data_IF_397754093473
#
_entry.id   IF_397754093473
#
_cell.length_a   1.000
_cell.length_b   1.000
_cell.length_c   1.000
_cell.angle_alpha   90.00
_cell.angle_beta   90.00
_cell.angle_gamma   90.00
#
_symmetry.space_group_name_H-M   'P 1'
#
loop_
_entity.id
_entity.type
_entity.pdbx_description
1 polymer ?
#
# COMPACT_ATOMS: atom_id res chain seq x y z
N UNK A 1 -11.33 -33.54 -15.41
CA UNK A 1 -11.23 -31.63 -15.38
C UNK A 1 -12.51 -31.52 -14.56
N UNK A 2 -13.02 -30.91 -13.75
CA UNK A 2 -14.17 -31.10 -13.03
C UNK A 2 -15.14 -30.01 -13.29
N UNK A 3 -16.12 -30.05 -13.82
CA UNK A 3 -17.11 -29.42 -13.89
C UNK A 3 -17.50 -28.80 -12.37
N UNK A 4 -17.06 -27.23 -12.66
CA UNK A 4 -17.60 -26.77 -11.30
C UNK A 4 -19.37 -26.69 -11.61
N UNK A 5 -20.22 -27.28 -10.59
CA UNK A 5 -21.17 -26.89 -10.15
C UNK A 5 -21.54 -25.38 -10.23
N UNK A 6 -22.81 -25.16 -10.02
CA UNK A 6 -23.21 -24.07 -9.72
C UNK A 6 -23.22 -23.71 -7.96
N UNK A 7 -23.41 -24.52 -7.46
CA UNK A 7 -23.46 -24.72 -6.17
C UNK A 7 -22.13 -24.53 -5.73
N UNK A 8 -20.89 -25.20 -6.32
CA UNK A 8 -20.03 -24.98 -6.02
C UNK A 8 -19.44 -23.57 -6.51
N UNK A 9 -19.61 -22.83 -7.25
CA UNK A 9 -19.27 -21.73 -7.36
C UNK A 9 -20.07 -20.54 -6.97
N UNK A 10 -21.47 -20.46 -6.14
CA UNK A 10 -21.94 -19.63 -5.12
C UNK A 10 -21.30 -19.83 -4.26
N UNK A 11 -20.89 -21.17 -3.58
CA UNK A 11 -20.32 -21.40 -1.91
C UNK A 11 -18.58 -20.90 -2.23
N UNK A 12 -18.01 -21.04 -3.55
CA UNK A 12 -16.72 -20.72 -3.67
C UNK A 12 -16.68 -18.86 -3.92
N UNK A 13 -17.70 -18.32 -4.10
CA UNK A 13 -17.95 -16.87 -4.39
C UNK A 13 -18.57 -16.19 -2.81
N UNK A 14 -19.10 -16.74 -1.87
CA UNK A 14 -19.21 -16.63 -0.55
C UNK A 14 -17.79 -16.67 0.33
N UNK A 15 -17.43 -18.02 0.04
CA UNK A 15 -15.77 -18.10 0.85
C UNK A 15 -14.84 -17.16 0.37
N UNK A 16 -14.88 -16.11 -1.06
CA UNK A 16 -13.88 -15.19 -0.97
C UNK A 16 -14.64 -14.08 -0.53
N UNK A 17 -15.70 -13.91 -0.89
CA UNK A 17 -16.33 -12.30 -0.48
C UNK A 17 -16.48 -12.74 1.42
N UNK A 18 -16.05 -13.91 1.71
CA UNK A 18 -15.85 -13.91 3.63
C UNK A 18 -14.30 -13.89 3.82
N UNK A 19 -13.50 -14.28 2.84
CA UNK A 19 -12.06 -14.00 3.19
C UNK A 19 -12.13 -12.47 2.81
N UNK A 20 -12.57 -12.02 1.97
CA UNK A 20 -11.93 -10.51 1.87
C UNK A 20 -12.66 -9.56 2.52
N UNK A 21 -13.80 -9.98 3.42
CA UNK A 21 -14.28 -9.28 4.14
C UNK A 21 -13.55 -9.01 6.02
N UNK A 22 -12.64 -10.51 5.97
CA UNK A 22 -12.33 -10.72 6.95
C UNK A 22 -10.73 -9.86 7.09
N UNK A 23 -10.40 -9.59 5.69
CA UNK A 23 -8.79 -9.26 5.55
C UNK A 23 -9.42 -7.49 5.48
N UNK A 24 -10.65 -7.13 4.82
CA UNK A 24 -11.07 -5.94 4.77
C UNK A 24 -12.18 -5.67 5.67
N UNK A 25 -12.54 -5.36 6.82
CA UNK A 25 -13.35 -5.24 7.58
C UNK A 25 -14.37 -4.28 8.14
N UNK A 26 -13.54 -2.92 7.02
CA UNK A 26 -14.11 -1.53 7.23
C UNK A 26 -14.98 -1.54 5.80
N UNK A 27 -16.38 -0.70 5.50
CA UNK A 27 -16.64 -0.23 4.69
C UNK A 27 -16.74 1.35 4.75
N UNK A 28 -14.98 1.87 3.86
CA UNK A 28 -14.99 3.06 4.43
C UNK A 28 -15.63 4.03 3.80
N UNK A 29 -15.92 5.18 3.98
CA UNK A 29 -17.26 5.84 3.94
C UNK A 29 -16.35 7.15 3.30
N UNK A 30 -15.09 7.94 4.45
CA UNK A 30 -14.98 9.01 4.55
C UNK A 30 -12.70 9.46 4.26
N UNK A 31 -13.29 10.33 3.20
CA UNK A 31 -11.86 10.53 2.96
C UNK A 31 -11.12 11.32 4.23
N UNK A 32 -9.74 11.07 4.52
CA UNK A 32 -9.21 11.55 5.49
C UNK A 32 -8.81 13.37 5.34
N UNK A 33 -8.90 13.60 4.73
CA UNK A 33 -8.71 14.95 3.89
C UNK A 33 -10.23 15.93 4.60
N UNK A 34 -9.48 16.83 5.68
CA UNK A 34 -7.97 17.84 5.26
C UNK A 34 -7.76 17.10 6.98
N UNK A 35 -7.55 16.08 7.37
CA UNK A 35 -7.09 16.14 8.35
C UNK A 35 -5.64 15.97 8.57
N UNK A 36 -4.93 16.18 9.42
CA UNK A 36 -3.75 16.24 9.58
C UNK A 36 -3.32 14.85 10.79
N UNK A 37 -3.07 13.64 10.19
CA UNK A 37 -3.31 12.86 10.71
C UNK A 37 -2.21 11.44 10.56
N UNK A 38 -1.01 10.70 11.53
CA UNK A 38 -0.52 9.58 10.90
C UNK A 38 -1.63 9.03 10.65
N UNK A 39 -1.37 8.05 9.48
CA UNK A 39 -2.29 7.02 8.76
C UNK A 39 -1.25 6.61 7.64
N UNK A 40 -2.21 5.47 6.85
CA UNK A 40 -1.56 4.54 5.73
C UNK A 40 -1.50 5.98 4.76
N UNK A 41 -0.42 5.31 4.16
CA UNK A 41 -0.40 6.38 2.70
C UNK A 41 -0.08 5.65 1.49
N UNK A 42 -0.79 6.19 0.36
CA UNK A 42 -0.10 5.63 -0.86
C UNK A 42 0.02 6.63 -1.87
N UNK A 43 1.19 6.40 -2.58
CA UNK A 43 1.67 7.12 -3.42
C UNK A 43 0.89 6.89 -5.17
N UNK A 44 0.47 8.03 -5.63
CA UNK A 44 0.25 7.97 -7.28
C UNK A 44 0.44 8.26 -8.22
N UNK A 45 1.64 7.02 -8.54
CA UNK A 45 2.94 7.38 -9.87
C UNK A 45 2.07 7.61 -11.13
N UNK A 46 0.36 7.29 -11.31
CA UNK A 46 0.00 7.74 -12.43
C UNK A 46 -0.28 9.29 -12.63
N UNK A 47 -1.20 9.76 -11.37
CA UNK A 47 -1.58 10.95 -11.40
C UNK A 47 0.16 11.50 -11.05
N UNK A 48 0.93 11.18 -10.20
CA UNK A 48 2.15 12.49 -10.26
C UNK A 48 2.94 12.71 -11.61
N UNK A 49 3.09 11.47 -12.65
CA UNK A 49 3.27 11.90 -14.03
C UNK A 49 2.37 12.77 -14.55
N UNK A 50 0.78 12.99 -14.11
CA UNK A 50 0.17 13.19 -15.39
C UNK A 50 0.01 14.73 -14.97
N UNK A 51 0.19 15.15 -13.35
CA UNK A 51 0.46 16.25 -12.74
C UNK A 51 1.77 16.79 -13.16
N UNK A 52 2.99 16.27 -12.77
CA UNK A 52 3.94 17.11 -12.69
C UNK A 52 4.72 17.08 -11.61
N UNK A 53 4.02 16.37 -10.27
CA UNK A 53 4.38 16.65 -8.63
C UNK A 53 3.85 15.56 -8.27
N UNK A 54 4.25 15.46 -6.88
CA UNK A 54 3.72 13.84 -6.29
C UNK A 54 2.77 14.01 -5.66
N UNK A 55 2.05 13.29 -5.41
CA UNK A 55 0.81 13.00 -4.86
C UNK A 55 0.54 12.27 -3.75
N UNK A 56 0.30 11.75 -2.70
CA UNK A 56 -0.27 11.01 -1.79
C UNK A 56 -1.92 10.83 -1.40
N UNK A 57 -2.71 9.96 -1.29
CA UNK A 57 -3.48 9.68 -1.28
C UNK A 57 -3.75 8.53 0.12
N UNK A 58 -4.91 8.88 0.39
CA UNK A 58 -5.45 7.77 2.05
C UNK A 58 -5.92 6.60 1.35
N UNK A 59 -5.65 5.88 2.52
CA UNK A 59 -6.30 3.88 2.06
C UNK A 59 -7.32 3.50 1.69
N UNK A 60 -8.80 4.67 1.69
CA UNK A 60 -9.70 4.93 0.86
C UNK A 60 -10.07 5.38 -0.40
N UNK A 61 -9.16 6.44 -0.65
CA UNK A 61 -8.93 6.82 -1.82
C UNK A 61 -8.34 6.00 -3.01
N UNK A 62 -7.08 5.29 -2.54
CA UNK A 62 -6.60 3.96 -3.10
C UNK A 62 -7.64 3.31 -3.85
N UNK A 63 -8.64 2.95 -2.80
CA UNK A 63 -9.81 1.76 -3.22
C UNK A 63 -10.75 2.44 -4.26
N UNK A 64 -11.34 3.79 -3.62
CA UNK A 64 -12.73 4.94 -4.24
C UNK A 64 -12.38 5.38 -5.50
N UNK A 65 -11.48 5.73 -5.62
CA UNK A 65 -10.89 6.55 -6.69
C UNK A 65 -9.79 6.22 -7.62
N UNK A 66 -8.55 5.66 -7.14
CA UNK A 66 -7.50 5.68 -7.37
C UNK A 66 -6.93 3.59 -8.05
N UNK A 67 -8.61 2.94 -7.82
CA UNK A 67 -8.54 1.41 -8.13
C UNK A 67 -8.07 0.73 -9.39
N UNK A 68 -7.63 2.31 -10.33
CA UNK A 68 -7.11 1.47 -11.77
C UNK A 68 -5.60 2.22 -12.08
N UNK A 69 -5.17 3.34 -11.36
CA UNK A 69 -3.89 3.42 -11.34
C UNK A 69 -3.02 2.95 -10.66
N UNK A 70 -1.56 2.89 -10.95
CA UNK A 70 -0.45 2.52 -10.81
C UNK A 70 -0.09 3.29 -9.06
N UNK A 71 -0.32 2.45 -8.05
CA UNK A 71 0.25 2.68 -6.59
C UNK A 71 0.89 2.39 -5.94
N UNK A 72 1.82 2.88 -4.55
CA UNK A 72 3.10 3.03 -4.70
C UNK A 72 2.29 2.57 -2.88
N UNK A 73 2.40 1.67 -1.90
CA UNK A 73 1.99 1.67 -0.29
C UNK A 73 3.96 2.74 -0.12
N UNK A 74 3.24 3.22 0.94
CA UNK A 74 4.24 4.38 1.75
C UNK A 74 3.96 4.28 3.31
N UNK A 75 3.23 3.09 3.35
CA UNK A 75 2.87 2.60 4.53
C UNK A 75 2.39 4.02 5.80
N UNK A 76 2.83 3.90 7.12
CA UNK A 76 2.38 4.99 7.90
C UNK A 76 2.82 6.33 7.97
N UNK A 77 1.99 6.96 7.67
CA UNK A 77 3.17 8.67 7.38
C UNK A 77 2.83 9.55 8.64
N UNK A 78 3.51 9.85 9.23
CA UNK A 78 2.81 11.42 10.40
C UNK A 78 2.65 12.50 9.37
N UNK A 79 1.75 13.50 9.92
CA UNK A 79 1.56 15.10 9.24
C UNK A 79 0.84 15.02 7.81
N UNK A 80 0.29 14.30 6.99
CA UNK A 80 0.14 14.03 5.93
C UNK A 80 -1.35 14.38 5.59
N UNK A 81 -1.86 15.14 5.01
CA UNK A 81 -3.02 14.88 4.16
C UNK A 81 -3.21 14.48 2.71
N UNK A 82 -4.23 14.05 2.79
CA UNK A 82 -4.31 13.37 1.15
C UNK A 82 -4.59 14.62 0.53
N UNK A 83 -4.24 14.11 -0.65
CA UNK A 83 -4.65 15.22 -1.95
C UNK A 83 -5.40 14.32 -2.94
N UNK A 84 -6.27 13.53 -2.87
CA UNK A 84 -7.13 13.09 -3.63
C UNK A 84 -7.85 14.20 -3.53
N UNK A 85 -8.49 14.28 -5.06
CA UNK A 85 -9.31 15.78 -5.01
C UNK A 85 -9.45 17.48 -4.81
N UNK A 86 -7.86 17.23 -4.56
CA UNK A 86 -7.05 18.39 -4.58
C UNK A 86 -6.92 19.44 -5.94
N UNK A 87 -6.30 20.61 -5.93
CA UNK A 87 -5.67 21.59 -7.30
C UNK A 87 -4.63 20.44 -7.81
N UNK A 88 -3.84 19.74 -6.80
CA UNK A 88 -2.38 18.73 -7.56
C UNK A 88 -2.92 18.17 -8.38
N UNK A 89 -4.27 17.55 -8.44
CA UNK A 89 -4.98 16.48 -9.17
C UNK A 89 -5.53 17.60 -10.69
N UNK A 90 -4.49 18.59 -11.41
CA UNK A 90 -5.16 19.33 -12.19
C UNK A 90 -5.87 18.67 -13.11
N UNK A 91 -5.35 17.77 -13.86
CA UNK A 91 -6.14 16.40 -14.72
C UNK A 91 -7.29 15.86 -14.40
N UNK A 92 -7.49 15.77 -12.74
CA UNK A 92 -8.31 14.78 -11.78
C UNK A 92 -9.70 15.51 -11.59
N UNK A 93 -10.08 14.13 -11.12
CA UNK A 93 -11.73 14.98 -10.76
C UNK A 93 -11.54 15.13 -9.31
N UNK A 94 -12.86 15.87 -8.58
CA UNK A 94 -12.82 16.07 -6.98
C UNK A 94 -12.85 14.24 -6.59
N UNK A 95 -13.03 13.89 -5.53
CA UNK A 95 -12.78 13.02 -4.91
C UNK A 95 -14.60 12.16 -4.55
N UNK A 96 -14.61 11.40 -5.19
CA UNK A 96 -15.59 10.64 -5.12
C UNK A 96 -16.31 10.21 -3.78
N UNK A 97 -15.60 10.26 -2.43
CA UNK A 97 -15.89 10.01 -1.49
C UNK A 97 -16.56 11.03 -0.78
N UNK A 98 -15.68 12.59 -1.25
CA UNK A 98 -16.47 13.72 -0.56
C UNK A 98 -17.64 14.14 -1.09
N UNK A 99 -17.75 13.98 -2.83
CA UNK A 99 -18.62 14.54 -3.45
C UNK A 99 -20.04 13.63 -3.22
N UNK A 100 -19.79 12.47 -2.96
CA UNK A 100 -20.69 11.48 -2.29
C UNK A 100 -21.43 12.11 -1.03
N UNK A 101 -21.00 12.34 0.45
CA UNK A 101 -21.59 13.39 0.71
C UNK A 101 -22.20 14.64 0.23
N UNK A 102 -21.89 15.33 -0.64
CA UNK A 102 -22.30 16.67 -0.73
C UNK A 102 -23.52 16.62 -1.51
N UNK A 103 -23.89 15.53 -2.29
CA UNK A 103 -25.35 15.28 -3.32
C UNK A 103 -26.04 14.53 -2.57
N UNK A 104 -27.19 14.79 -2.19
CA UNK A 104 -28.15 13.72 -2.06
C UNK A 104 -28.28 12.47 -2.35
N UNK A 105 -28.44 11.04 -1.72
CA UNK A 105 -27.68 10.15 -3.30
C UNK A 105 -29.42 10.12 -3.66
N UNK A 106 -29.33 10.56 -5.18
CA UNK A 106 -30.28 9.27 -5.96
C UNK A 106 -29.94 7.78 -5.75
N UNK A 107 -31.64 7.45 -5.91
CA UNK A 107 -30.92 5.72 -5.66
C UNK A 107 -30.54 5.18 -6.25
N UNK A 108 -29.53 4.74 -5.99
CA UNK A 108 -28.50 3.98 -7.29
C UNK A 108 -29.14 2.53 -7.38
N UNK A 109 -29.79 2.23 -8.41
CA UNK A 109 -30.02 0.70 -8.83
C UNK A 109 -28.68 0.60 -9.51
N UNK A 110 -28.51 -0.44 -8.72
CA UNK A 110 -27.46 -1.10 -8.90
C UNK A 110 -27.95 -2.41 -10.24
N UNK A 111 -27.78 -2.23 -11.28
CA UNK A 111 -28.38 -3.01 -12.49
C UNK A 111 -27.26 -3.76 -13.18
N UNK A 112 -27.12 -5.31 -12.35
CA UNK A 112 -26.04 -6.09 -13.10
C UNK A 112 -26.39 -6.05 -14.10
N UNK A 113 -25.68 -6.58 -15.05
CA UNK A 113 -25.37 -7.29 -16.55
C UNK A 113 -24.45 -6.68 -17.50
N UNK A 114 -23.82 -6.70 -17.95
CA UNK A 114 -22.70 -6.48 -19.24
C UNK A 114 -23.23 -6.74 -20.14
N UNK A 115 -23.80 -5.78 -21.07
CA UNK A 115 -22.93 -5.37 -22.10
C UNK A 115 -23.63 -4.19 -23.60
N UNK A 116 -23.03 -3.74 -23.57
CA UNK A 116 -23.23 -2.64 -24.79
C UNK A 116 -23.98 -1.07 -24.91
N UNK A 117 -24.28 -0.41 -23.74
CA UNK A 117 -25.19 0.66 -23.80
C UNK A 117 -24.30 1.45 -22.73
N UNK A 118 -23.27 2.09 -22.93
CA UNK A 118 -22.05 3.16 -21.79
C UNK A 118 -22.43 4.23 -23.14
N UNK A 119 -23.60 4.55 -22.84
CA UNK A 119 -24.00 6.55 -23.22
C UNK A 119 -25.16 6.90 -23.19
N UNK A 120 -26.09 6.82 -22.33
CA UNK A 120 -27.97 7.69 -22.26
C UNK A 120 -27.95 7.62 -20.96
N UNK A 121 -26.91 7.95 -19.72
CA UNK A 121 -27.01 8.77 -18.64
C UNK A 121 -25.42 9.20 -18.68
N UNK A 122 -25.72 10.64 -18.50
CA UNK A 122 -24.03 10.90 -18.34
C UNK A 122 -23.63 10.33 -16.82
N UNK A 123 -22.68 9.53 -16.30
CA UNK A 123 -21.95 9.91 -15.25
C UNK A 123 -22.07 11.34 -14.76
N UNK A 124 -22.88 11.90 -13.58
CA UNK A 124 -23.22 13.32 -13.22
C UNK A 124 -21.37 13.90 -13.15
N UNK A 125 -21.42 15.17 -14.04
CA UNK A 125 -20.21 15.43 -14.22
C UNK A 125 -19.34 15.22 -13.20
N UNK A 126 -17.92 14.53 -13.11
CA UNK A 126 -17.09 14.60 -11.89
C UNK A 126 -16.56 15.99 -11.90
N UNK A 127 -17.04 16.73 -10.13
CA UNK A 127 -16.54 18.18 -10.75
C UNK A 127 -14.94 18.24 -10.74
N UNK A 128 -14.31 19.40 -11.12
CA UNK A 128 -12.71 19.37 -11.28
C UNK A 128 -12.61 19.31 -9.73
N UNK A 129 -10.82 19.21 -9.49
CA UNK A 129 -10.80 18.97 -8.55
C UNK A 129 -10.45 20.39 -8.10
N UNK A 130 -11.10 21.14 -7.34
CA UNK A 130 -10.96 22.13 -6.73
C UNK A 130 -10.70 22.69 -5.07
N UNK A 131 -10.82 21.24 -4.14
CA UNK A 131 -9.55 21.40 -3.15
C UNK A 131 -8.71 21.85 -3.34
N UNK A 132 -8.46 22.69 -1.72
CA UNK A 132 -7.03 22.96 -1.86
C UNK A 132 -6.01 22.46 -0.87
N UNK A 133 -4.97 22.21 -1.59
CA UNK A 133 -3.94 21.14 -0.88
C UNK A 133 -3.42 21.71 0.40
N UNK A 134 -2.99 20.65 1.23
CA UNK A 134 -2.29 21.15 2.56
C UNK A 134 -1.07 21.85 2.00
N UNK A 135 -0.33 22.61 2.72
CA UNK A 135 0.77 23.46 2.70
C UNK A 135 2.39 22.73 3.40
N UNK A 136 1.36 22.06 4.59
CA UNK A 136 2.61 21.34 5.25
C UNK A 136 2.84 19.82 4.83
N UNK A 137 2.06 19.79 3.74
CA UNK A 137 2.93 18.08 3.46
C UNK A 137 3.82 18.72 2.87
N UNK A 138 4.73 17.34 3.19
CA UNK A 138 6.20 17.03 3.26
C UNK A 138 6.13 15.53 1.88
N UNK A 139 7.12 16.31 0.58
CA UNK A 139 7.21 14.76 -0.14
C UNK A 139 8.57 14.79 -0.71
N UNK A 140 8.68 13.55 0.49
CA UNK A 140 10.33 13.22 -0.06
C UNK A 140 10.16 12.21 -1.63
N UNK A 141 11.66 11.70 -1.84
CA UNK A 141 11.39 10.29 -3.14
C UNK A 141 10.71 9.23 -2.96
N UNK A 142 9.89 8.38 -2.03
CA UNK A 142 8.81 7.77 -1.71
C UNK A 142 7.79 7.85 -2.53
N UNK A 143 7.36 8.98 -3.10
CA UNK A 143 6.00 9.79 -3.81
C UNK A 143 6.38 9.28 -5.32
N UNK A 144 7.10 8.81 -5.57
CA UNK A 144 8.21 8.42 -7.06
C UNK A 144 8.19 7.35 -6.87
N UNK A 145 8.21 6.27 -6.07
CA UNK A 145 8.28 4.82 -5.65
C UNK A 145 9.88 4.42 -6.00
N UNK A 146 10.32 5.34 -5.08
CA UNK A 146 12.17 5.41 -4.80
C UNK A 146 12.20 5.44 -3.07
N UNK A 147 12.56 3.88 -2.78
CA UNK A 147 12.82 4.07 -1.24
C UNK A 147 14.81 4.31 -1.04
N UNK A 148 14.61 3.86 0.28
CA UNK A 148 16.02 4.25 0.71
C UNK A 148 16.97 5.34 0.61
N UNK A 149 18.59 5.31 0.83
CA UNK A 149 19.28 6.64 0.11
C UNK A 149 20.25 5.96 -1.35
N UNK A 150 19.89 4.74 -1.73
CA UNK A 150 20.30 4.18 -3.25
C UNK A 150 19.28 4.53 -4.40
N UNK A 151 17.80 5.32 -3.56
CA UNK A 151 16.52 5.68 -4.49
C UNK A 151 16.23 4.58 -5.38
N UNK A 152 16.67 3.16 -5.46
CA UNK A 152 16.31 2.11 -6.23
C UNK A 152 14.34 2.13 -6.35
N UNK A 153 13.99 1.92 -7.56
CA UNK A 153 12.81 1.57 -7.49
C UNK A 153 12.06 0.97 -6.69
N UNK A 154 11.36 0.87 -5.83
CA UNK A 154 11.23 -0.59 -5.29
C UNK A 154 9.53 -1.17 -5.75
N UNK A 155 9.82 -2.76 -5.86
CA UNK A 155 9.21 -3.72 -6.58
C UNK A 155 8.98 -5.12 -5.07
N UNK A 156 7.87 -5.17 -4.50
CA UNK A 156 7.70 -6.32 -3.69
C UNK A 156 8.24 -8.01 -4.07
N UNK A 157 8.29 -8.18 -5.33
CA UNK A 157 8.22 -9.17 -5.88
C UNK A 157 10.15 -9.54 -6.20
N UNK A 158 10.74 -8.41 -6.15
CA UNK A 158 12.04 -8.61 -6.82
C UNK A 158 13.12 -7.93 -5.95
N UNK A 159 12.48 -7.35 -4.54
CA UNK A 159 13.20 -6.91 -3.15
C UNK A 159 13.51 -7.41 -2.30
N UNK A 160 14.55 -8.62 -1.91
CA UNK A 160 14.95 -9.37 -0.85
C UNK A 160 15.69 -8.90 0.19
N UNK A 161 16.02 -7.84 0.37
CA UNK A 161 16.70 -6.93 1.77
C UNK A 161 15.62 -6.17 2.21
N UNK A 162 16.16 -6.62 3.64
CA UNK A 162 15.65 -6.17 4.98
C UNK A 162 15.65 -4.99 4.96
N UNK A 163 14.44 -3.97 4.90
CA UNK A 163 14.30 -2.95 5.19
C UNK A 163 13.54 -2.13 6.40
N UNK A 164 14.55 -0.97 6.87
CA UNK A 164 14.39 -0.58 8.05
C UNK A 164 13.27 1.14 8.23
N UNK A 165 11.96 1.31 8.56
CA UNK A 165 11.38 2.53 8.18
C UNK A 165 12.42 3.50 9.29
N UNK A 166 12.42 4.86 9.42
CA UNK A 166 12.51 5.78 10.36
C UNK A 166 11.89 6.03 10.94
N UNK A 167 11.76 5.87 12.37
CA UNK A 167 11.21 6.09 12.98
C UNK A 167 10.99 7.63 13.26
N UNK A 168 11.61 8.12 13.35
CA UNK A 168 12.37 10.10 14.04
C UNK A 168 11.64 10.83 12.99
N UNK A 169 11.86 10.29 10.90
CA UNK A 169 11.10 10.79 10.17
C UNK A 169 11.29 12.06 9.63
N UNK A 170 11.81 13.41 10.46
CA UNK A 170 11.88 14.62 10.27
C UNK A 170 12.82 15.23 9.60
N UNK A 171 13.82 14.27 9.24
CA UNK A 171 14.86 14.89 7.90
C UNK A 171 14.59 14.02 6.63
N UNK A 172 14.04 12.87 6.78
CA UNK A 172 13.89 12.05 5.82
C UNK A 172 12.87 11.77 5.12
N UNK A 173 11.59 11.84 5.81
CA UNK A 173 10.44 11.68 5.62
C UNK A 173 9.81 10.60 6.07
N UNK A 174 10.39 9.57 7.32
CA UNK A 174 10.08 8.15 7.41
C UNK A 174 10.64 7.71 5.93
N UNK A 175 11.41 7.39 5.45
CA UNK A 175 12.16 6.59 4.41
C UNK A 175 12.73 5.36 5.20
N UNK A 176 12.28 4.18 3.95
CA UNK A 176 12.86 2.68 4.39
C UNK A 176 14.01 2.51 3.71
N UNK A 177 15.12 2.40 5.05
CA UNK A 177 16.41 2.25 4.06
C UNK A 177 16.96 0.72 4.06
N UNK A 178 17.79 0.11 3.13
CA UNK A 178 18.11 -1.40 3.47
C UNK A 178 19.29 -1.20 4.55
N UNK A 179 19.34 -2.87 5.41
CA UNK A 179 20.40 -2.37 6.60
C UNK A 179 21.98 -2.37 5.73
N UNK A 180 22.21 -2.30 4.82
CA UNK A 180 23.68 -1.90 4.01
C UNK A 180 23.73 -0.55 3.97
N UNK A 181 22.79 -0.33 3.19
CA UNK A 181 22.38 1.48 3.29
C UNK A 181 22.24 1.99 3.82
N UNK A 182 22.15 1.74 5.42
CA UNK A 182 21.93 2.36 7.10
C UNK A 182 23.51 2.20 7.17
N UNK A 183 24.33 1.76 7.12
CA UNK A 183 25.96 1.31 7.44
C UNK A 183 26.55 1.90 6.01
N UNK A 184 26.09 2.72 5.51
CA UNK A 184 26.88 3.13 4.02
C UNK A 184 27.69 2.58 2.93
N UNK A 185 27.33 1.07 2.73
CA UNK A 185 27.89 -0.20 2.19
C UNK A 185 26.98 -0.20 0.60
N UNK A 186 28.11 0.23 -0.46
CA UNK A 186 27.93 -0.03 -1.38
C UNK A 186 27.43 -1.30 -1.82
N UNK A 187 26.16 -1.41 -2.89
CA UNK A 187 26.07 -3.45 -2.87
C UNK A 187 26.51 -3.58 -4.44
N UNK A 188 27.23 -4.43 -4.46
CA UNK A 188 28.40 -5.00 -6.02
C UNK A 188 27.27 -5.16 -7.07
N UNK A 189 25.67 -5.55 -6.41
CA UNK A 189 24.81 -5.84 -7.78
C UNK A 189 24.58 -4.97 -8.81
N UNK A 190 25.65 -5.07 -9.65
CA UNK A 190 25.20 -4.24 -11.12
C UNK A 190 23.89 -4.25 -11.85
N UNK A 191 22.97 -3.53 -12.14
CA UNK A 191 21.60 -3.91 -12.53
C UNK A 191 22.21 -4.07 -14.22
N UNK A 192 21.60 -5.92 -14.02
CA UNK A 192 21.57 -6.65 -15.39
C UNK A 192 20.22 -5.24 -16.34
N UNK A 193 20.89 -4.79 -17.42
CA UNK A 193 21.02 -4.36 -18.63
C UNK A 193 19.64 -4.46 -19.30
N UNK A 194 18.50 -3.36 -19.09
CA UNK A 194 17.82 -3.62 -19.78
C UNK A 194 18.16 -3.01 -21.50
N UNK A 195 18.58 -3.92 -22.35
CA UNK A 195 19.22 -3.85 -23.57
C UNK A 195 19.01 -5.46 -24.38
N UNK A 196 17.59 -5.67 -24.97
CA UNK A 196 18.00 -6.58 -25.92
C UNK A 196 16.38 -6.93 -26.82
N UNK A 197 15.38 -5.83 -26.61
CA UNK A 197 14.72 -6.16 -27.73
C UNK A 197 15.22 -6.59 -29.45
N UNK A 198 14.98 -7.42 -29.86
CA UNK A 198 14.90 -7.93 -31.26
C UNK A 198 15.32 -9.62 -31.31
N UNK A 199 14.97 -10.33 -31.23
CA UNK A 199 14.96 -11.21 -32.69
C UNK A 199 13.27 -12.45 -32.53
N UNK A 200 12.28 -12.19 -33.22
CA UNK A 200 11.02 -13.59 -32.96
C UNK A 200 12.00 -14.48 -34.10
N UNK A 201 11.51 -15.66 -34.56
CA UNK A 201 11.04 -16.85 -33.98
C UNK A 201 12.09 -17.87 -34.69
N UNK A 202 12.18 -19.25 -34.16
CA UNK A 202 12.11 -20.25 -34.99
C UNK A 202 12.21 -21.67 -34.02
N UNK A 203 10.34 -22.38 -34.73
CA UNK A 203 9.84 -23.55 -34.39
C UNK A 203 11.05 -24.90 -34.41
N UNK A 204 10.42 -26.17 -33.96
CA UNK A 204 10.43 -27.41 -33.88
C UNK A 204 11.61 -28.17 -33.08
N UNK A 205 11.14 -28.51 -31.11
CA UNK A 205 10.87 -29.89 -31.75
C UNK A 205 10.40 -30.94 -30.45
N UNK A 206 9.30 -31.34 -30.03
CA UNK A 206 8.67 -31.98 -29.01
C UNK A 206 9.80 -32.92 -28.37
N UNK A 207 8.99 -33.32 -26.95
CA UNK A 207 10.20 -33.52 -25.97
C UNK A 207 10.44 -35.30 -25.51
N UNK A 208 11.48 -35.24 -24.35
CA UNK A 208 10.83 -36.57 -23.52
C UNK A 208 10.70 -36.38 -21.83
N UNK A 209 9.74 -36.04 -21.36
CA UNK A 209 8.99 -36.47 -19.75
C UNK A 209 10.21 -37.22 -19.26
N UNK A 210 10.70 -36.31 -18.58
CA UNK A 210 11.32 -36.62 -16.94
C UNK A 210 10.30 -35.87 -15.91
N UNK A 211 10.21 -36.56 -14.48
CA UNK A 211 8.76 -35.96 -13.53
C UNK A 211 9.50 -34.59 -13.12
N UNK A 212 8.88 -33.95 -12.89
CA UNK A 212 9.12 -32.38 -12.07
C UNK A 212 9.39 -33.16 -10.65
N UNK A 213 10.31 -33.17 -10.16
CA UNK A 213 9.92 -32.86 -8.41
C UNK A 213 9.42 -31.34 -8.00
N UNK A 214 8.54 -31.37 -7.01
CA UNK A 214 7.76 -30.39 -6.84
C UNK A 214 9.27 -29.62 -5.57
N UNK A 215 10.26 -29.45 -6.10
CA UNK A 215 11.03 -28.86 -5.26
C UNK A 215 10.49 -27.48 -4.61
N UNK A 216 9.72 -27.20 -4.33
CA UNK A 216 9.42 -25.87 -3.16
C UNK A 216 10.59 -25.14 -3.35
N UNK A 217 10.72 -23.36 -3.53
CA UNK A 217 12.07 -22.88 -3.31
C UNK A 217 12.26 -22.40 -2.27
N UNK A 218 12.64 -23.44 -1.04
CA UNK A 218 13.21 -22.91 0.48
C UNK A 218 13.60 -21.75 -0.40
N UNK A 219 12.69 -20.59 0.58
CA UNK A 219 13.45 -18.99 0.30
C UNK A 219 14.33 -18.71 1.53
N UNK A 220 15.78 -18.75 0.82
CA UNK A 220 17.54 -18.90 1.42
C UNK A 220 16.89 -17.36 2.00
N UNK A 221 16.73 -17.55 3.43
CA UNK A 221 16.94 -16.25 4.24
C UNK A 221 18.37 -15.23 3.30
N UNK A 222 18.02 -14.21 3.80
CA UNK A 222 19.25 -12.96 3.20
C UNK A 222 20.08 -13.30 4.45
N UNK A 223 21.22 -13.46 3.90
CA UNK A 223 22.54 -13.67 4.87
C UNK A 223 22.77 -12.13 5.63
N UNK A 224 23.29 -12.53 6.68
CA UNK A 224 23.20 -11.33 7.12
C UNK A 224 24.07 -10.52 7.09
N UNK A 225 23.71 -8.97 7.51
CA UNK A 225 24.34 -7.97 6.96
C UNK A 225 25.79 -7.61 8.22
N UNK A 226 27.42 -7.57 7.83
CA UNK A 226 28.03 -7.70 9.04
C UNK A 226 27.50 -5.86 9.43
N UNK A 227 28.14 -5.74 10.87
CA UNK A 227 28.11 -5.17 11.89
C UNK A 227 26.71 -4.42 11.80
N UNK A 228 26.08 -4.71 11.64
CA UNK A 228 24.48 -4.96 11.60
C UNK A 228 24.26 -5.18 13.02
N UNK A 229 23.31 -4.05 13.75
CA UNK A 229 22.77 -5.09 15.24
C UNK A 229 21.74 -6.48 14.58
N UNK A 230 21.78 -7.10 15.80
CA UNK A 230 20.83 -8.11 16.09
C UNK A 230 19.19 -7.82 15.40
N UNK A 231 18.33 -8.25 14.93
CA UNK A 231 17.01 -8.31 14.79
C UNK A 231 16.04 -8.29 15.79
N UNK A 232 16.42 -8.95 17.46
CA UNK A 232 15.46 -9.03 18.02
C UNK A 232 16.00 -8.08 18.85
N UNK A 233 17.42 -7.30 19.11
CA UNK A 233 18.13 -6.09 19.87
C UNK A 233 17.48 -5.07 20.16
N UNK A 234 16.51 -4.92 19.10
CA UNK A 234 16.15 -3.44 18.89
C UNK A 234 14.60 -3.15 18.79
N UNK A 235 13.84 -2.10 18.66
CA UNK A 235 12.64 -2.13 18.31
C UNK A 235 12.45 -1.34 17.14
N UNK A 236 13.21 -0.14 17.08
CA UNK A 236 12.92 1.06 15.90
C UNK A 236 14.05 2.21 15.88
N UNK A 237 14.48 2.19 14.84
CA UNK A 237 15.30 2.53 13.84
C UNK A 237 14.97 4.13 13.73
N UNK A 238 16.55 5.31 14.16
CA UNK A 238 16.78 6.30 13.18
C UNK A 238 17.62 6.49 12.53
N UNK A 239 17.47 6.75 11.53
CA UNK A 239 18.64 7.53 10.48
C UNK A 239 19.49 8.40 10.59
N UNK A 240 20.63 8.58 9.95
CA UNK A 240 22.06 9.40 10.59
C UNK A 240 21.59 10.75 10.11
N UNK A 241 20.37 10.35 8.57
CA UNK A 241 19.72 11.90 8.46
C UNK A 241 19.36 12.75 9.32
N UNK A 242 18.01 11.91 9.94
CA UNK A 242 17.91 12.69 10.98
C UNK A 242 18.40 12.59 12.60
N UNK A 243 19.33 11.90 12.77
CA UNK A 243 20.51 12.24 13.59
C UNK A 243 21.00 13.38 13.63
N UNK A 244 21.95 13.41 12.20
CA UNK A 244 22.95 14.51 12.05
C UNK A 244 21.86 16.06 11.91
N UNK A 245 20.33 16.09 12.08
CA UNK A 245 19.71 17.39 11.78
C UNK A 245 19.71 18.13 13.36
N UNK A 246 19.47 17.20 14.45
CA UNK A 246 19.66 16.95 15.86
C UNK A 246 20.85 16.42 16.70
N UNK A 247 22.29 16.51 16.11
CA UNK A 247 23.23 15.81 16.66
C UNK A 247 23.11 15.98 17.98
N UNK A 248 23.45 17.04 18.81
CA UNK A 248 23.24 17.54 20.15
C UNK A 248 22.51 16.74 21.04
N UNK A 249 21.48 16.33 20.36
CA UNK A 249 20.66 15.84 21.38
C UNK A 249 20.51 14.29 21.45
N UNK A 250 20.75 13.67 20.37
CA UNK A 250 20.69 12.37 19.78
C UNK A 250 22.15 11.85 20.35
N UNK A 251 23.33 12.91 20.33
CA UNK A 251 24.36 12.21 21.39
C UNK A 251 24.73 12.62 22.74
N UNK A 252 23.20 13.51 22.75
CA UNK A 252 22.91 12.77 24.43
C UNK A 252 22.09 12.00 24.81
N UNK A 253 21.20 11.55 23.90
CA UNK A 253 20.36 10.35 24.68
C UNK A 253 21.66 9.35 24.32
N UNK A 254 22.60 9.19 23.39
CA UNK A 254 23.36 8.10 23.11
C UNK A 254 24.40 7.29 24.84
N UNK A 255 23.82 8.67 25.29
CA UNK A 255 24.21 8.30 26.87
C UNK A 255 23.52 7.37 27.85
N UNK A 256 22.29 7.10 26.90
CA UNK A 256 21.29 6.43 28.06
C UNK A 256 20.96 4.84 27.54
N UNK A 257 21.76 4.02 28.14
CA UNK A 257 21.67 2.17 27.72
C UNK A 257 20.26 1.99 27.64
N UNK A 258 19.02 2.25 28.70
CA UNK A 258 18.35 1.96 28.48
C UNK A 258 17.53 2.04 27.29
N UNK A 259 17.43 3.06 26.71
CA UNK A 259 16.87 3.88 25.82
C UNK A 259 17.33 3.41 24.37
N UNK A 260 19.00 3.34 24.24
CA UNK A 260 19.64 3.08 22.91
C UNK A 260 20.25 2.09 23.24
N UNK A 261 19.61 0.76 22.17
CA UNK A 261 20.21 -0.48 22.06
C UNK A 261 22.11 -0.13 21.85
N UNK A 262 21.84 0.64 20.59
CA UNK A 262 23.59 0.91 19.86
C UNK A 262 23.71 1.60 19.18
N UNK A 263 24.74 2.54 18.52
CA UNK A 263 24.80 3.42 17.68
C UNK A 263 25.42 2.24 16.48
N UNK A 264 25.73 3.11 15.17
CA UNK A 264 26.39 2.34 13.88
C UNK A 264 26.66 3.73 13.18
N UNK A 265 27.87 4.04 12.91
CA UNK A 265 28.17 4.78 12.34
C UNK A 265 28.02 4.19 10.67
N UNK A 266 27.79 5.69 10.16
CA UNK A 266 27.35 5.56 8.54
C UNK A 266 28.84 5.38 7.94
N UNK A 267 29.75 4.49 6.76
CA UNK A 267 30.67 4.94 6.74
C UNK A 267 30.28 5.10 4.67
N UNK A 268 30.30 6.30 4.44
CA UNK A 268 29.80 6.29 2.72
C UNK A 268 31.02 6.24 2.14
N UNK A 269 30.48 4.75 0.87
CA UNK A 269 31.34 4.36 -0.02
C UNK A 269 32.07 3.09 0.42
N UNK A 270 31.88 2.08 1.08
CA UNK A 270 32.68 0.46 1.55
C UNK A 270 32.03 0.03 0.88
N UNK A 271 32.81 -1.12 0.56
CA UNK A 271 32.38 -1.91 -0.35
C UNK A 271 32.12 -3.31 0.42
N UNK A 272 31.39 -4.25 0.80
CA UNK A 272 31.36 -5.25 1.64
C UNK A 272 32.50 -6.15 1.31
N UNK A 273 33.14 -6.22 0.87
CA UNK A 273 34.94 -7.10 1.10
C UNK A 273 35.48 -6.83 2.28
N UNK A 274 35.16 -5.17 2.42
CA UNK A 274 36.38 -4.93 3.39
C UNK A 274 36.17 -4.92 5.10
N UNK A 275 35.59 -5.92 5.35
CA UNK A 275 35.38 -6.19 6.48
C UNK A 275 36.37 -5.98 7.99
N UNK A 276 37.28 -6.96 7.37
CA UNK A 276 38.25 -7.15 8.73
C UNK A 276 39.40 -5.58 8.65
N UNK A 277 38.57 -4.96 7.96
CA UNK A 277 39.47 -3.65 8.74
C UNK A 277 38.41 -2.53 9.90
N UNK A 278 37.44 -3.02 9.88
CA UNK A 278 36.62 -2.24 10.35
C UNK A 278 35.69 -2.73 11.98
N UNK A 279 36.37 -3.64 11.86
CA UNK A 279 36.07 -4.84 13.29
C UNK A 279 37.30 -4.38 14.01
N UNK A 280 38.10 -4.13 13.90
CA UNK A 280 39.14 -3.29 15.04
C UNK A 280 38.58 -1.27 15.24
N UNK A 281 37.64 -1.13 14.85
CA UNK A 281 37.47 0.48 15.27
C UNK A 281 35.30 0.25 16.14
N UNK A 282 34.86 -1.04 15.48
CA UNK A 282 33.60 -0.94 16.43
C UNK A 282 33.55 -1.82 17.37
N UNK A 283 34.47 -2.02 17.91
CA UNK A 283 34.16 -2.77 19.32
C UNK A 283 34.97 -2.01 20.59
N UNK A 284 34.95 -1.19 20.07
CA UNK A 284 35.90 -0.03 21.78
C UNK A 284 34.85 1.09 21.92
N UNK A 285 34.14 0.49 23.08
CA UNK A 285 34.04 1.17 24.09
C UNK A 285 35.17 2.09 24.85
N UNK A 286 36.00 2.63 24.46
CA UNK A 286 36.84 3.03 25.20
C UNK A 286 37.84 4.73 24.30
N UNK A 287 38.36 5.26 24.44
CA UNK A 287 38.74 6.61 23.95
C UNK A 287 39.73 6.27 22.99
N UNK A 288 38.94 6.92 21.73
CA UNK A 288 39.27 7.25 20.86
C UNK A 288 40.89 6.66 19.65
N UNK A 289 40.77 6.02 18.51
CA UNK A 289 41.82 5.26 17.64
C UNK A 289 42.61 6.66 17.24
N UNK A 290 43.81 6.44 17.30
CA UNK A 290 44.90 7.55 16.77
C UNK A 290 45.24 7.27 15.03
N UNK A 291 44.46 7.14 14.56
CA UNK A 291 44.74 7.37 13.25
C UNK A 291 43.25 8.08 12.65
N UNK A 292 43.14 9.83 12.14
CA UNK A 292 42.08 10.55 11.70
C UNK A 292 41.54 9.88 10.82
N UNK A 293 40.47 9.61 10.83
CA UNK A 293 39.14 9.55 9.33
C UNK A 293 39.84 11.00 8.91
N UNK A 294 39.38 11.05 7.77
CA UNK A 294 39.40 12.82 7.29
C UNK A 294 38.64 13.62 7.59
N UNK A 295 38.75 14.72 8.09
CA UNK A 295 37.92 15.64 9.41
C UNK A 295 36.71 15.77 8.42
N UNK A 296 35.71 14.85 8.61
CA UNK A 296 34.38 15.24 8.83
C UNK A 296 33.36 14.24 10.21
N UNK A 297 32.35 15.00 10.50
CA UNK A 297 32.50 14.87 11.89
C UNK A 297 31.67 13.29 11.70
N UNK A 298 32.08 12.03 12.14
CA UNK A 298 30.91 10.86 11.98
C UNK A 298 29.81 10.94 11.79
N UNK A 299 28.74 10.90 10.77
CA UNK A 299 27.08 10.37 10.82
C UNK A 299 27.10 9.04 11.58
N UNK A 300 26.13 8.64 12.42
CA UNK A 300 25.68 8.09 13.27
C UNK A 300 24.13 7.48 12.84
N UNK A 301 23.68 6.46 13.10
CA UNK A 301 22.14 6.02 13.23
C UNK A 301 22.06 4.94 14.66
N UNK A 302 20.89 5.91 15.38
CA UNK A 302 20.79 5.13 16.29
C UNK A 302 19.51 3.89 16.87
N UNK A 303 19.69 2.81 16.98
CA UNK A 303 18.61 1.80 17.40
C UNK A 303 18.41 1.96 18.64
N UNK A 304 16.92 1.72 18.67
CA UNK A 304 16.36 2.03 20.39
C UNK A 304 16.11 0.66 20.85
N UNK A 305 15.60 0.54 22.03
CA UNK A 305 15.21 -0.73 22.90
C UNK A 305 13.59 -0.91 22.46
N UNK A 306 13.13 -2.48 22.93
CA UNK A 306 11.39 -2.77 22.97
C UNK A 306 10.61 -1.11 24.21
N UNK A 307 11.07 -0.96 25.28
CA UNK A 307 10.77 -0.03 26.05
C UNK A 307 11.53 1.36 26.33
N UNK A 308 11.60 1.59 24.99
CA UNK A 308 12.49 3.11 24.96
C UNK A 308 11.81 3.93 25.56
N UNK A 309 10.43 3.92 24.98
CA UNK A 309 9.50 5.48 25.16
C UNK A 309 9.03 5.33 26.63
N UNK A 310 8.84 4.36 27.69
CA UNK A 310 8.85 4.65 29.33
C UNK A 310 9.87 5.15 29.91
N UNK A 311 11.13 4.52 29.21
CA UNK A 311 12.55 5.27 29.63
C UNK A 311 12.50 6.84 29.24
N UNK A 312 12.37 7.12 28.15
CA UNK A 312 12.67 8.35 27.51
C UNK A 312 11.17 9.68 28.36
N UNK A 313 10.14 8.57 28.24
CA UNK A 313 9.92 9.64 29.24
C UNK A 313 9.63 9.79 30.81
N UNK A 314 10.35 9.15 31.08
CA UNK A 314 11.00 9.38 32.45
C UNK A 314 12.10 10.30 32.57
N UNK A 315 12.94 10.20 31.25
CA UNK A 315 14.34 11.21 31.39
C UNK A 315 13.60 12.15 30.76
N UNK A 316 12.80 12.77 30.12
CA UNK A 316 12.24 13.99 30.09
C UNK A 316 12.11 14.67 31.13
N UNK A 317 11.25 13.99 32.17
CA UNK A 317 11.05 14.90 32.91
C UNK A 317 12.06 14.92 34.28
N UNK A 318 13.26 15.16 33.89
CA UNK A 318 14.20 14.57 34.80
C UNK A 318 15.49 15.39 34.21
N UNK A 319 15.08 15.87 32.67
CA UNK A 319 16.46 16.80 32.53
C UNK A 319 16.22 17.98 32.19
N UNK A 320 17.61 19.02 32.09
CA UNK A 320 17.32 20.27 32.32
C UNK A 320 16.72 20.98 31.04
N UNK A 321 16.06 22.19 31.58
CA UNK A 321 15.50 23.18 30.54
C UNK A 321 15.89 23.40 29.25
N UNK A 322 17.36 23.64 29.79
CA UNK A 322 18.48 24.21 28.08
C UNK A 322 18.93 22.80 28.16
N UNK A 323 18.52 21.48 28.03
CA UNK A 323 19.44 20.67 27.13
C UNK A 323 18.39 20.31 25.49
N UNK A 324 19.75 20.38 24.98
CA UNK A 324 19.32 20.05 23.79
C UNK A 324 18.48 18.96 23.44
N UNK A 325 18.38 17.62 23.98
CA UNK A 325 17.49 16.78 24.17
C UNK A 325 16.32 17.08 25.19
N UNK A 326 16.04 17.76 25.97
CA UNK A 326 14.61 18.48 26.17
C UNK A 326 14.09 19.42 25.06
N UNK A 327 14.78 19.87 24.50
CA UNK A 327 14.32 20.77 23.32
C UNK A 327 13.99 20.27 22.34
N UNK A 328 14.35 19.33 21.72
CA UNK A 328 14.01 18.26 20.73
C UNK A 328 12.89 17.49 21.39
N UNK A 329 12.60 16.86 22.48
CA UNK A 329 11.46 16.14 22.81
C UNK A 329 10.03 17.06 23.36
N UNK A 330 10.16 18.27 23.46
CA UNK A 330 9.34 19.26 23.43
C UNK A 330 8.64 18.88 22.29
N UNK A 331 9.34 19.39 20.60
CA UNK A 331 8.61 19.50 19.26
C UNK A 331 8.51 18.03 18.99
N UNK A 332 8.93 16.98 19.64
CA UNK A 332 8.81 15.12 19.22
C UNK A 332 7.99 14.72 20.15
N UNK A 333 7.10 14.51 20.40
CA UNK A 333 6.27 14.26 21.96
C UNK A 333 5.70 12.76 21.32
N UNK A 334 5.97 12.78 20.23
CA UNK A 334 5.00 11.34 19.31
C UNK A 334 7.13 10.38 19.46
N UNK A 335 7.87 10.83 20.06
CA UNK A 335 9.17 9.75 20.32
C UNK A 335 8.62 8.94 21.82
N UNK A 336 8.13 9.23 22.86
CA UNK A 336 7.91 8.91 24.02
C UNK A 336 6.03 8.39 24.44
N UNK A 337 5.06 9.88 23.50
CA UNK A 337 3.64 9.44 23.74
C UNK A 337 2.89 8.53 22.50
N UNK A 338 2.14 7.73 22.90
CA UNK A 338 1.18 7.21 22.09
C UNK A 338 1.11 7.81 20.42
N UNK A 339 0.95 7.57 19.41
CA UNK A 339 1.07 7.76 18.21
C UNK A 339 0.43 6.86 17.32
N UNK A 340 -1.17 6.86 17.91
CA UNK A 340 -1.72 6.08 16.83
C UNK A 340 -2.02 5.90 15.21
N UNK A 341 -1.97 5.12 14.75
CA UNK A 341 -2.30 4.96 13.07
C UNK A 341 -3.72 4.96 13.19
N UNK A 342 -4.19 6.19 12.17
CA UNK A 342 -5.31 6.28 11.98
C UNK A 342 -6.23 5.17 11.24
N UNK A 343 -6.75 4.02 11.86
CA UNK A 343 -7.65 3.30 11.13
C UNK A 343 -9.02 3.88 11.16
N UNK A 344 -9.49 3.95 9.89
CA UNK A 344 -10.85 3.85 9.72
C UNK A 344 -11.87 3.41 10.81
N UNK A 345 -12.79 3.45 11.16
CA UNK A 345 -13.69 3.13 12.19
C UNK A 345 -14.38 2.28 12.01
N UNK A 346 -14.46 1.23 12.65
CA UNK A 346 -15.04 -0.19 12.32
C UNK A 346 -16.97 0.16 12.15
N UNK A 347 -17.56 0.98 11.34
CA UNK A 347 -18.79 1.04 11.08
C UNK A 347 -19.41 -0.13 11.07
N UNK A 348 -19.66 -1.18 11.87
CA UNK A 348 -20.62 -2.30 11.76
C UNK A 348 -19.80 -3.40 11.44
N UNK A 349 -18.69 -3.58 12.34
CA UNK A 349 -18.79 -5.39 13.24
C UNK A 349 -20.55 -5.81 13.23
N UNK A 350 -21.32 -5.49 13.60
CA UNK A 350 -22.72 -5.30 14.21
C UNK A 350 -24.06 -4.93 13.02
N UNK A 351 -23.18 -5.13 11.49
CA UNK A 351 -24.34 -5.32 10.71
C UNK A 351 -24.88 -7.15 10.59
N UNK A 352 -25.64 -7.46 10.65
CA UNK A 352 -25.86 -8.88 10.78
C UNK A 352 -25.44 -9.69 8.86
N UNK A 353 -24.15 -10.37 8.74
CA UNK A 353 -24.23 -11.06 7.83
C UNK A 353 -24.89 -11.09 6.47
N UNK A 354 -24.85 -9.97 5.91
CA UNK A 354 -26.21 -9.88 4.85
C UNK A 354 -25.13 -10.15 3.41
N UNK A 355 -24.89 -11.62 3.04
CA UNK A 355 -25.04 -11.99 1.68
C UNK A 355 -25.40 -11.07 0.33
N UNK A 356 -25.28 -10.65 -0.28
CA UNK A 356 -24.91 -10.42 -1.90
C UNK A 356 -26.58 -10.61 -1.86
N UNK A 357 -26.99 -11.83 -1.87
CA UNK A 357 -28.55 -12.21 -1.75
C UNK A 357 -29.41 -11.99 -1.23
N UNK A 358 -28.90 -11.64 0.39
CA UNK A 358 -29.93 -11.05 1.00
C UNK A 358 -30.05 -9.12 0.90
N UNK A 359 -28.85 -8.66 0.66
CA UNK A 359 -28.87 -7.13 -0.10
C UNK A 359 -29.88 -7.62 -0.94
N UNK A 360 -29.79 -8.29 -2.57
CA UNK A 360 -30.38 -8.40 -3.03
C UNK A 360 -32.64 -8.60 -2.84
N UNK A 361 -32.72 -9.51 -1.61
CA UNK A 361 -33.95 -9.58 -1.62
C UNK A 361 -34.39 -8.50 -0.12
N UNK A 362 -33.46 -7.30 0.19
CA UNK A 362 -34.18 -6.36 0.85
C UNK A 362 -33.96 -5.51 -0.28
N UNK A 363 -33.58 -4.76 -1.21
CA UNK A 363 -33.66 -4.33 -2.72
C UNK A 363 -35.15 -4.46 -2.96
N UNK A 364 -35.71 -6.29 -3.12
CA UNK A 364 -36.84 -6.18 -3.46
C UNK A 364 -37.85 -6.14 -2.78
N UNK A 365 -37.83 -5.95 -1.25
CA UNK A 365 -38.84 -5.70 0.00
C UNK A 365 -38.76 -4.03 -0.70
N UNK A 366 -37.96 -3.87 -0.71
CA UNK A 366 -38.03 -2.04 -0.86
C UNK A 366 -38.61 -1.05 -2.08
N UNK A 367 -38.86 -2.69 -3.30
CA UNK A 367 -39.75 -1.58 -4.32
C UNK A 367 -41.27 -1.67 -3.93
N UNK A 368 -42.00 -0.73 -4.47
CA UNK A 368 -43.37 -0.87 -4.36
C UNK A 368 -43.86 -2.30 -5.06
N UNK A 369 -44.67 -2.88 -4.20
CA UNK A 369 -44.89 -4.48 -4.71
C UNK A 369 -45.62 -4.75 -6.24
N UNK A 370 -46.43 -3.80 -6.96
CA UNK A 370 -46.73 -3.97 -8.12
C UNK A 370 -45.06 -4.38 -9.07
N UNK A 371 -43.93 -3.38 -8.75
CA UNK A 371 -43.17 -3.66 -9.69
C UNK A 371 -42.28 -4.28 -9.53
N UNK A 372 -41.85 -4.86 -7.66
CA UNK A 372 -41.36 -5.88 -7.71
C UNK A 372 -41.66 -7.31 -8.43
N UNK A 373 -43.18 -7.66 -8.11
CA UNK A 373 -43.97 -8.64 -9.00
C UNK A 373 -43.20 -8.92 -10.41
N UNK A 374 -43.38 -7.43 -10.91
CA UNK A 374 -43.67 -7.38 -12.34
C UNK A 374 -41.59 -7.68 -12.74
N UNK A 375 -41.11 -7.11 -11.68
CA UNK A 375 -39.57 -7.50 -11.71
C UNK A 375 -39.27 -9.01 -11.68
N UNK A 376 -40.06 -9.84 -10.53
CA UNK A 376 -39.86 -11.48 -10.63
C UNK A 376 -40.22 -11.87 -11.44
N UNK A 377 -41.15 -11.98 -12.03
CA UNK A 377 -41.76 -12.11 -13.30
C UNK A 377 -40.84 -12.25 -14.83
N UNK A 378 -40.57 -10.87 -15.22
CA UNK A 378 -39.55 -10.39 -16.09
C UNK A 378 -38.22 -11.71 -15.72
N UNK A 379 -37.88 -11.58 -14.72
CA UNK A 379 -36.41 -12.54 -14.39
C UNK A 379 -37.10 -13.81 -14.66
N UNK A 380 -37.77 -14.48 -13.67
CA UNK A 380 -38.49 -15.88 -14.51
C UNK A 380 -38.81 -16.07 -15.83
N UNK A 381 -39.13 -14.99 -16.11
CA UNK A 381 -39.52 -15.24 -17.99
C UNK A 381 -37.83 -15.29 -18.65
N UNK A 382 -36.98 -14.42 -18.26
CA UNK A 382 -35.96 -14.24 -18.83
C UNK A 382 -34.93 -15.22 -18.54
N UNK A 383 -34.81 -16.17 -17.42
CA UNK A 383 -34.47 -17.50 -17.10
C UNK A 383 -34.98 -18.24 -17.27
N UNK A 384 -36.20 -18.36 -18.21
CA UNK A 384 -36.72 -19.69 -18.62
C UNK A 384 -36.10 -19.51 -19.71
N UNK A 385 -36.09 -18.59 -21.28
CA UNK A 385 -35.49 -17.99 -21.98
C UNK A 385 -34.21 -18.83 -22.74
N UNK A 386 -33.21 -18.32 -21.29
CA UNK A 386 -31.91 -18.84 -21.28
C UNK A 386 -31.34 -20.02 -20.87
N UNK A 387 -31.90 -20.67 -19.90
CA UNK A 387 -32.22 -21.99 -19.76
C UNK A 387 -32.66 -23.14 -21.18
N UNK A 388 -33.75 -22.40 -21.79
CA UNK A 388 -34.10 -23.07 -22.47
C UNK A 388 -33.00 -23.23 -24.23
N UNK A 389 -32.37 -22.00 -24.07
CA UNK A 389 -31.29 -21.74 -24.86
C UNK A 389 -29.93 -22.40 -24.76
N UNK A 390 -29.52 -22.51 -23.32
CA UNK A 390 -28.42 -23.21 -23.42
C UNK A 390 -28.71 -25.09 -22.98
N UNK A 391 -29.90 -25.25 -22.92
CA UNK A 391 -30.43 -26.00 -23.10
C UNK A 391 -29.91 -27.02 -24.29
N UNK A 392 -29.93 -26.40 -25.42
CA UNK A 392 -29.96 -26.73 -26.28
C UNK A 392 -28.67 -26.83 -27.06
N UNK A 393 -27.75 -26.64 -26.31
CA UNK A 393 -26.23 -26.46 -26.46
C UNK A 393 -25.36 -27.44 -26.04
N UNK A 394 -25.78 -28.13 -24.69
CA UNK A 394 -25.74 -28.93 -23.16
C UNK A 394 -26.14 -30.33 -23.94
N UNK A 395 -27.09 -30.45 -25.05
CA UNK A 395 -27.71 -31.69 -25.73
C UNK A 395 -26.96 -31.37 -26.67
N UNK A 396 -26.58 -30.98 -27.01
CA UNK A 396 -25.62 -31.03 -28.61
C UNK A 396 -24.31 -31.11 -28.59
N UNK A 397 -24.03 -31.16 -26.79
CA UNK A 397 -22.64 -31.38 -26.45
C UNK A 397 -21.50 -29.96 -26.87
N UNK A 398 -22.10 -29.15 -27.07
CA UNK A 398 -21.42 -27.61 -28.37
C UNK A 398 -20.50 -26.34 -27.17
N UNK A 399 -19.79 -26.44 -27.67
CA UNK A 399 -19.37 -24.51 -26.57
C UNK A 399 -20.17 -23.58 -26.81
N UNK A 400 -20.26 -23.12 -25.94
CA UNK A 400 -21.25 -21.80 -26.56
C UNK A 400 -20.47 -20.51 -26.47
N UNK A 401 -20.14 -19.78 -27.89
CA UNK A 401 -19.21 -18.77 -28.46
C UNK A 401 -20.20 -17.21 -27.54
N UNK A 402 -19.62 -15.99 -27.66
CA UNK A 402 -19.79 -15.18 -27.37
C UNK A 402 -20.73 -13.85 -28.35
N UNK A 403 -20.57 -14.62 -29.63
CA UNK A 403 -20.95 -14.28 -31.08
C UNK A 403 -23.02 -14.59 -30.84
N UNK A 404 -23.28 -16.21 -30.20
CA UNK A 404 -24.46 -16.76 -30.25
C UNK A 404 -25.28 -16.21 -29.01
N UNK A 405 -24.47 -15.48 -27.91
CA UNK A 405 -25.22 -15.22 -26.82
C UNK A 405 -25.52 -13.48 -26.92
N UNK A 406 -24.52 -12.98 -27.96
CA UNK A 406 -25.08 -11.53 -28.55
C UNK A 406 -26.25 -11.41 -29.40
N UNK A 407 -26.34 -12.49 -29.90
CA UNK A 407 -27.88 -12.48 -31.48
C UNK A 407 -28.79 -13.12 -30.19
N UNK A 408 -28.66 -14.10 -29.58
CA UNK A 408 -29.52 -13.94 -28.33
C UNK A 408 -30.19 -12.91 -28.01
N UNK A 409 -29.64 -12.24 -27.29
CA UNK A 409 -29.92 -11.10 -26.73
C UNK A 409 -30.35 -9.80 -27.68
N UNK A 410 -29.70 -9.59 -28.74
CA UNK A 410 -30.02 -8.86 -29.81
C UNK A 410 -31.51 -9.37 -30.72
N UNK A 411 -31.86 -10.87 -30.79
CA UNK A 411 -33.42 -11.04 -31.22
C UNK A 411 -34.12 -10.52 -30.03
N UNK A 412 -34.07 -10.99 -28.96
CA UNK A 412 -35.23 -10.76 -27.64
C UNK A 412 -35.39 -9.45 -27.92
N UNK A 413 -34.40 -8.20 -28.11
CA UNK A 413 -34.15 -7.11 -27.98
C UNK A 413 -34.78 -6.34 -28.85
N UNK A 414 -35.33 -7.19 -30.32
CA UNK A 414 -35.85 -6.70 -31.70
C UNK A 414 -37.44 -6.99 -31.10
N UNK A 415 -37.56 -8.47 -30.53
CA UNK A 415 -39.27 -9.06 -30.29
C UNK A 415 -39.64 -8.39 -29.00
N UNK A 416 -39.21 -7.18 -28.64
CA UNK A 416 -39.87 -6.22 -27.59
C UNK A 416 -40.20 -5.09 -28.07
N UNK A 417 -39.40 -4.71 -29.13
CA UNK A 417 -39.57 -2.91 -29.89
C UNK A 417 -40.30 -3.08 -31.18
N UNK A 418 -40.80 -4.69 -31.55
CA UNK A 418 -42.13 -4.34 -32.60
C UNK A 418 -43.16 -5.01 -31.70
#
# INVERSE_FOLDING_TARGET
MGSLTALDFLENQLRLEKEAREIMPYEPDVCTYPRVLRQNMYACLTCCIENGGPVGVCYLCLIQCHSTHDMVELFAKRNVVCDCGTTRMRCGAACSLRQAKVSPPAPRMRTGSGSGASSLFPAAPKRPADDIPSLNNTYNHNYLGRFCSCAHVYNADAETRTMHQCFFGEACGEDWYHQDCILGFETTETPMNDKAATKEPNETSDPPNQPVADDDPEEAEPAPVPLFPDMDGFSEFICWKCVALYRDAFEELAKHPEIVFVTRNFFPGLTSTHHGKCQEEALEVGPAPKKPCPAGKSQFSVFLRENFRKHLAKLFSALPIDSPLNHLLLNTRYLFEDDPVHEPEAQHALLPDRSLFELGATALLALPTPHAIRGLEAYDAMKKKLSSFFKNFVDQNKVVTEQEVKDFFSKMQQERNG
#
